data_IF_309496314753
#
_entry.id   IF_309496314753
#
_cell.length_a   1.000
_cell.length_b   1.000
_cell.length_c   1.000
_cell.angle_alpha   90.00
_cell.angle_beta   90.00
_cell.angle_gamma   90.00
#
_symmetry.space_group_name_H-M   'P 1'
#
loop_
_entity.id
_entity.type
_entity.pdbx_description
1 polymer ?
#
# COMPACT_ATOMS: atom_id res chain seq x y z
N UNK A 1 -24.03 -19.25 6.11
CA UNK A 1 -24.38 -18.61 5.81
C UNK A 1 -22.30 -18.15 5.08
N UNK A 2 -22.46 -17.70 4.03
CA UNK A 2 -20.84 -17.41 3.47
C UNK A 2 -21.37 -15.95 3.16
N UNK A 3 -21.30 -15.04 4.02
CA UNK A 3 -21.35 -13.63 3.15
C UNK A 3 -19.51 -13.01 2.98
N UNK A 4 -19.82 -12.85 1.44
CA UNK A 4 -18.96 -12.53 0.60
C UNK A 4 -18.84 -11.32 1.35
N UNK A 5 -17.78 -10.41 1.17
CA UNK A 5 -17.70 -8.47 1.36
C UNK A 5 -16.95 -8.27 0.70
N UNK A 6 -16.87 -6.90 -0.43
CA UNK A 6 -16.37 -6.91 -1.12
C UNK A 6 -15.67 -5.28 -0.24
N UNK A 7 -14.33 -5.20 -0.78
CA UNK A 7 -13.09 -4.31 -0.14
C UNK A 7 -13.04 -3.19 -1.29
N UNK A 8 -12.89 -2.48 -1.64
CA UNK A 8 -12.01 -1.53 -2.23
C UNK A 8 -10.96 -0.96 -1.99
N UNK A 9 -9.64 -1.65 -2.31
CA UNK A 9 -8.25 -0.69 -1.99
C UNK A 9 -7.61 0.32 -3.06
N UNK A 10 -7.68 1.55 -2.63
CA UNK A 10 -8.11 2.99 -3.33
C UNK A 10 -6.30 3.10 -3.49
N UNK A 11 -5.10 3.19 -4.32
CA UNK A 11 -4.05 3.38 -3.97
C UNK A 11 -3.87 4.89 -4.61
N UNK A 12 -3.75 5.50 -3.78
CA UNK A 12 -3.58 6.95 -4.42
C UNK A 12 -2.02 7.57 -4.47
N UNK A 13 -2.02 8.31 -5.68
CA UNK A 13 -0.54 9.14 -5.73
C UNK A 13 0.02 10.26 -5.23
N UNK A 14 -1.36 10.73 -4.31
CA UNK A 14 -0.80 11.69 -3.88
C UNK A 14 -1.53 13.34 -4.77
N UNK A 15 -1.50 12.62 -6.43
CA UNK A 15 -2.50 14.09 -6.92
C UNK A 15 -3.45 14.00 -6.89
N UNK A 16 -4.12 15.21 -7.11
CA UNK A 16 -5.46 15.72 -6.96
C UNK A 16 -6.26 14.75 -7.79
N UNK A 17 -6.11 14.34 -8.92
CA UNK A 17 -7.15 13.86 -10.12
C UNK A 17 -6.80 11.90 -9.33
N UNK A 18 -5.92 11.91 -8.75
CA UNK A 18 -6.41 10.45 -7.80
C UNK A 18 -6.90 10.98 -6.59
N UNK A 19 -6.89 12.00 -6.10
CA UNK A 19 -8.00 12.15 -4.88
C UNK A 19 -9.92 12.52 -5.49
N UNK A 20 -9.72 13.00 -6.70
CA UNK A 20 -11.03 12.83 -7.24
C UNK A 20 -11.54 11.62 -7.65
N UNK A 21 -10.61 10.78 -8.61
CA UNK A 21 -11.06 9.33 -8.66
C UNK A 21 -11.50 9.18 -7.56
N UNK A 22 -10.93 8.69 -6.14
CA UNK A 22 -11.49 8.10 -4.82
C UNK A 22 -13.15 8.89 -4.65
N UNK A 23 -12.96 10.04 -4.72
CA UNK A 23 -14.59 10.52 -4.22
C UNK A 23 -15.59 10.43 -5.19
N UNK A 24 -15.31 10.83 -6.70
CA UNK A 24 -15.62 10.04 -7.35
C UNK A 24 -16.48 8.72 -7.08
N UNK A 25 -15.71 7.37 -6.70
CA UNK A 25 -15.86 6.32 -6.38
C UNK A 25 -16.44 5.94 -5.06
N UNK A 26 -16.49 6.81 -3.67
CA UNK A 26 -17.03 6.83 -3.09
C UNK A 26 -18.93 7.55 -3.17
N UNK A 27 -19.16 8.40 -4.24
CA UNK A 27 -20.45 8.43 -4.52
C UNK A 27 -21.01 7.55 -5.42
N UNK A 28 -20.23 6.64 -6.42
CA UNK A 28 -20.86 5.85 -7.22
C UNK A 28 -21.12 4.80 -6.40
N UNK A 29 -20.67 4.13 -5.30
CA UNK A 29 -20.69 2.94 -4.37
C UNK A 29 -20.87 3.48 -3.22
N UNK A 30 -21.12 4.16 -2.58
CA UNK A 30 -21.31 4.59 -1.37
C UNK A 30 -20.83 3.82 0.12
N UNK A 31 -21.75 3.33 0.54
CA UNK A 31 -21.48 2.58 2.19
C UNK A 31 -21.82 1.04 1.50
N UNK A 32 -22.13 0.91 0.53
CA UNK A 32 -22.34 -0.75 0.21
C UNK A 32 -21.00 -1.69 0.04
N UNK A 33 -20.12 -0.86 0.45
CA UNK A 33 -18.70 -1.59 -0.04
C UNK A 33 -17.94 -1.05 1.05
N UNK A 34 -16.78 -1.68 1.74
CA UNK A 34 -15.73 -1.20 2.34
C UNK A 34 -14.46 -0.20 1.32
N UNK A 35 -14.25 0.97 1.92
CA UNK A 35 -13.16 1.42 1.40
C UNK A 35 -12.50 1.80 1.63
N UNK A 36 -11.07 1.64 1.09
CA UNK A 36 -9.53 1.87 1.99
C UNK A 36 -8.75 3.27 1.05
N UNK A 37 -9.00 4.03 1.34
CA UNK A 37 -8.13 5.29 0.65
C UNK A 37 -6.61 5.08 1.25
N UNK A 38 -5.32 4.38 0.62
CA UNK A 38 -4.50 4.40 0.71
C UNK A 38 -3.52 5.40 0.24
N UNK A 39 -2.40 5.57 1.43
CA UNK A 39 -1.73 7.13 1.24
C UNK A 39 -0.16 6.24 0.71
N UNK A 40 -0.08 6.48 -0.34
CA UNK A 40 1.07 5.40 -0.85
C UNK A 40 2.48 6.49 -0.72
N UNK A 41 2.71 6.24 0.40
CA UNK A 41 4.63 6.95 0.65
C UNK A 41 5.54 6.83 -0.18
N UNK A 42 5.83 5.78 -1.03
CA UNK A 42 6.40 5.72 -2.45
C UNK A 42 6.17 6.38 -3.73
N UNK A 43 5.04 7.48 -3.73
CA UNK A 43 4.26 8.27 -4.74
C UNK A 43 4.63 9.75 -3.95
N UNK A 44 4.22 10.10 -2.86
CA UNK A 44 4.24 11.11 -2.08
C UNK A 44 4.33 11.22 -0.74
N UNK A 45 5.55 11.71 -0.51
CA UNK A 45 5.63 11.90 1.04
C UNK A 45 5.28 13.08 1.84
N UNK A 46 4.05 14.20 1.18
CA UNK A 46 3.27 15.33 1.89
C UNK A 46 1.71 14.85 1.39
N UNK A 47 0.92 14.82 2.46
CA UNK A 47 -0.27 14.74 2.31
C UNK A 47 -1.14 15.78 3.28
N UNK A 48 0.07 16.96 3.35
CA UNK A 48 -0.85 18.12 4.22
C UNK A 48 -2.35 18.62 3.07
N UNK A 49 -1.57 18.92 2.01
CA UNK A 49 -2.56 19.46 0.83
C UNK A 49 -3.97 18.58 0.40
N UNK A 50 -3.62 17.54 0.53
CA UNK A 50 -4.66 16.23 0.66
C UNK A 50 -5.57 16.48 1.60
N UNK A 51 -4.99 16.60 2.85
CA UNK A 51 -5.40 16.44 4.47
C UNK A 51 -6.43 17.59 4.52
N UNK A 52 -6.34 19.11 3.58
CA UNK A 52 -6.72 20.51 3.69
C UNK A 52 -7.69 20.38 2.44
N UNK A 53 -7.62 19.46 1.85
CA UNK A 53 -9.02 19.73 1.01
C UNK A 53 -10.31 19.50 1.31
N UNK A 54 -11.03 20.65 1.02
CA UNK A 54 -12.61 20.84 1.93
C UNK A 54 -13.08 19.26 1.05
N UNK A 55 -13.17 18.94 -0.50
CA UNK A 55 -13.97 17.95 -0.25
C UNK A 55 -13.24 16.74 0.01
N UNK A 56 -12.43 16.65 0.37
CA UNK A 56 -11.81 14.95 1.47
C UNK A 56 -12.14 15.51 2.51
N UNK A 57 -12.45 16.47 2.83
CA UNK A 57 -12.88 16.26 4.43
C UNK A 57 -14.13 16.28 4.65
N UNK A 58 -14.90 16.86 3.49
CA UNK A 58 -16.37 16.80 3.72
C UNK A 58 -16.32 14.99 3.74
N UNK A 59 -15.66 14.13 2.84
CA UNK A 59 -16.29 12.87 2.29
C UNK A 59 -15.14 12.10 3.52
N UNK A 60 -14.65 12.57 4.39
CA UNK A 60 -14.61 11.57 5.81
C UNK A 60 -15.62 11.71 6.85
N UNK A 61 -15.88 12.82 6.53
CA UNK A 61 -17.32 13.01 7.18
C UNK A 61 -19.09 12.70 7.08
N UNK A 62 -18.98 12.45 5.86
CA UNK A 62 -19.78 11.70 4.89
C UNK A 62 -19.79 10.22 4.47
N UNK A 63 -18.06 9.72 4.47
CA UNK A 63 -18.11 8.05 4.32
C UNK A 63 -17.47 7.65 5.62
N UNK A 64 -17.81 6.44 5.65
CA UNK A 64 -17.23 5.65 6.56
C UNK A 64 -15.75 4.98 6.09
N UNK A 65 -14.91 5.48 4.95
CA UNK A 65 -13.78 5.08 4.71
C UNK A 65 -12.40 4.48 5.96
N UNK A 66 -11.48 3.96 5.23
CA UNK A 66 -10.36 3.52 6.07
C UNK A 66 -9.49 4.32 5.41
N UNK A 67 -8.24 4.99 6.04
CA UNK A 67 -7.19 5.26 5.84
C UNK A 67 -6.00 4.81 6.09
N UNK A 68 -5.31 4.74 5.18
CA UNK A 68 -3.95 3.44 5.58
C UNK A 68 -3.02 4.26 4.89
N UNK A 69 -1.43 4.37 5.84
CA UNK A 69 -0.30 4.78 5.17
C UNK A 69 0.33 3.49 4.60
N UNK A 70 0.59 3.43 3.05
CA UNK A 70 1.32 2.48 2.66
C UNK A 70 2.78 2.68 2.36
N UNK A 71 3.76 2.27 3.33
CA UNK A 71 5.47 2.65 3.47
C UNK A 71 5.93 2.35 1.85
N UNK A 72 6.83 3.35 2.55
CA UNK A 72 7.97 3.67 1.04
C UNK A 72 9.03 2.61 1.11
N UNK A 73 8.67 2.11 0.12
CA UNK A 73 9.69 1.15 -0.87
C UNK A 73 11.56 1.57 -1.37
N UNK A 74 12.44 1.38 -0.56
CA UNK A 74 13.41 2.44 -1.04
C UNK A 74 13.79 2.48 -2.66
N UNK A 75 13.99 2.69 -3.47
CA UNK A 75 14.42 3.24 -4.82
C UNK A 75 15.31 2.65 -5.48
N UNK A 76 16.43 2.21 -4.73
CA UNK A 76 17.72 1.19 -5.15
C UNK A 76 16.95 -0.05 -4.83
N UNK A 77 16.49 -0.40 -3.95
CA UNK A 77 16.18 -1.75 -3.81
C UNK A 77 14.89 -2.63 -4.41
N UNK A 78 13.96 -0.99 -4.94
CA UNK A 78 12.70 -1.14 -6.06
C UNK A 78 13.51 -1.47 -7.68
N UNK A 79 14.47 -0.75 -7.72
CA UNK A 79 14.32 -0.88 -8.94
C UNK A 79 15.53 -2.35 -9.41
N UNK A 80 16.54 -2.59 -8.51
CA UNK A 80 17.47 -3.75 -8.65
C UNK A 80 16.33 -4.96 -8.86
N UNK A 81 15.42 -5.09 -7.83
CA UNK A 81 14.29 -6.45 -7.96
C UNK A 81 14.07 -6.45 -8.86
N UNK A 82 13.30 -5.14 -9.35
CA UNK A 82 12.60 -5.16 -10.84
C UNK A 82 13.15 -5.38 -12.07
N UNK A 83 14.41 -4.80 -12.60
CA UNK A 83 15.68 -5.27 -13.07
C UNK A 83 16.11 -6.40 -13.36
N UNK A 84 16.32 -7.32 -11.80
CA UNK A 84 16.63 -8.86 -11.93
C UNK A 84 15.08 -9.41 -12.09
N UNK A 85 13.98 -9.19 -12.44
CA UNK A 85 12.68 -9.45 -11.81
C UNK A 85 12.61 -10.80 -11.13
N UNK A 86 12.70 -10.39 -9.81
CA UNK A 86 13.03 -11.58 -8.96
C UNK A 86 11.79 -11.03 -8.06
N UNK A 87 11.14 -12.23 -7.11
CA UNK A 87 10.59 -11.72 -6.09
C UNK A 87 11.13 -11.40 -4.74
N UNK A 88 10.27 -10.76 -3.59
CA UNK A 88 10.56 -10.62 -2.73
C UNK A 88 11.04 -11.56 -1.74
N UNK A 89 10.83 -12.78 -1.68
CA UNK A 89 10.98 -13.92 -1.16
C UNK A 89 12.41 -14.42 -1.57
N UNK A 90 12.76 -14.15 -3.35
CA UNK A 90 14.47 -14.32 -3.93
C UNK A 90 15.12 -13.21 -3.08
N UNK A 91 14.63 -11.97 -2.95
CA UNK A 91 15.65 -10.93 -2.37
C UNK A 91 15.88 -10.97 -1.01
N UNK A 92 15.29 -11.74 -0.20
CA UNK A 92 15.41 -11.97 1.45
C UNK A 92 16.04 -13.28 1.94
N UNK A 93 16.01 -14.63 0.46
CA UNK A 93 16.62 -15.51 0.57
C UNK A 93 15.85 -16.22 1.52
N UNK A 94 14.34 -16.35 1.95
CA UNK A 94 13.66 -17.33 2.71
C UNK A 94 13.94 -18.77 2.55
N UNK A 95 14.43 -19.44 3.62
CA UNK A 95 14.80 -20.81 3.22
C UNK A 95 13.35 -21.38 3.29
N UNK A 96 12.53 -21.36 3.76
CA UNK A 96 10.97 -22.15 3.36
C UNK A 96 10.72 -22.38 2.36
N UNK A 97 11.28 -21.39 1.34
CA UNK A 97 11.17 -21.24 -0.42
C UNK A 97 12.13 -22.39 -0.98
N UNK A 98 12.08 -23.70 -0.86
CA UNK A 98 12.55 -24.86 -1.69
C UNK A 98 13.64 -23.93 -2.61
N UNK A 99 14.66 -24.05 -2.75
CA UNK A 99 15.39 -23.71 -3.44
C UNK A 99 16.10 -22.09 -3.57
N UNK A 100 15.49 -21.06 -3.15
CA UNK A 100 15.45 -20.11 -3.43
C UNK A 100 16.61 -19.63 -2.47
N UNK A 101 17.74 -19.75 -3.20
CA UNK A 101 19.17 -18.31 -3.09
C UNK A 101 18.99 -17.03 -3.32
N UNK A 102 19.25 -16.52 -2.51
CA UNK A 102 19.68 -15.00 -2.34
C UNK A 102 20.19 -14.33 -3.47
N UNK A 103 19.64 -13.52 -4.69
CA UNK A 103 20.49 -13.02 -5.54
C UNK A 103 22.25 -12.59 -5.55
N UNK A 104 22.80 -12.60 -5.87
CA UNK A 104 24.19 -12.25 -5.77
C UNK A 104 24.22 -10.93 -5.44
N UNK A 105 23.89 -9.95 -6.16
CA UNK A 105 23.80 -8.93 -5.84
C UNK A 105 22.66 -7.99 -4.68
N UNK A 106 22.20 -8.81 -3.93
CA UNK A 106 21.28 -8.43 -3.04
C UNK A 106 21.97 -8.44 -1.69
N UNK A 107 23.05 -7.80 -1.37
CA UNK A 107 23.84 -7.78 0.08
C UNK A 107 22.77 -8.13 0.88
N UNK A 108 23.77 -7.74 2.29
CA UNK A 108 22.87 -8.00 3.37
C UNK A 108 22.10 -6.93 4.14
N UNK A 109 22.82 -5.85 3.90
CA UNK A 109 21.54 -4.63 4.05
C UNK A 109 20.85 -4.33 2.77
N UNK A 110 20.41 -4.38 1.88
CA UNK A 110 19.42 -4.55 0.84
C UNK A 110 18.17 -5.93 1.37
N UNK A 111 18.58 -6.54 1.65
CA UNK A 111 17.97 -7.89 2.39
C UNK A 111 17.14 -7.29 3.58
N UNK A 112 17.98 -6.46 4.19
CA UNK A 112 17.30 -6.43 5.52
C UNK A 112 16.34 -5.07 5.08
N UNK A 113 16.60 -3.76 4.20
CA UNK A 113 16.03 -3.18 3.71
C UNK A 113 14.19 -3.51 3.01
N UNK A 114 14.91 -4.52 1.84
CA UNK A 114 13.24 -5.47 1.84
C UNK A 114 12.74 -6.09 3.21
N UNK A 115 13.42 -6.36 4.27
CA UNK A 115 12.37 -7.23 4.69
C UNK A 115 11.81 -6.29 5.60
N UNK A 116 12.28 -5.08 6.18
CA UNK A 116 12.00 -3.95 7.05
C UNK A 116 10.91 -3.20 6.35
N UNK A 117 10.79 -3.12 4.83
CA UNK A 117 9.90 -2.56 3.90
C UNK A 117 8.45 -3.46 4.18
N UNK A 118 8.77 -5.29 3.90
CA UNK A 118 7.27 -5.86 4.16
C UNK A 118 6.87 -5.78 5.44
N UNK A 119 7.67 -5.28 6.82
CA UNK A 119 7.02 -6.01 8.04
C UNK A 119 6.33 -4.81 7.99
N UNK A 120 6.55 -3.65 7.65
CA UNK A 120 5.74 -2.15 8.35
C UNK A 120 4.51 -2.73 7.12
N UNK A 121 4.84 -2.84 5.54
CA UNK A 121 3.74 -2.80 4.73
C UNK A 121 2.34 -3.51 5.58
N UNK A 122 3.00 -5.09 5.84
CA UNK A 122 2.09 -5.93 6.79
C UNK A 122 1.79 -5.50 8.37
N UNK A 123 2.12 -4.71 8.65
CA UNK A 123 1.43 -3.87 9.75
C UNK A 123 0.53 -3.13 9.17
N UNK A 124 1.01 -1.92 8.65
CA UNK A 124 -0.22 -1.51 7.65
C UNK A 124 -1.49 -2.22 7.15
N UNK A 125 -1.33 -3.02 7.12
CA UNK A 125 -2.16 -4.38 6.53
C UNK A 125 -3.28 -4.64 7.22
N UNK A 126 -2.28 -4.84 8.51
CA UNK A 126 -3.23 -5.23 10.01
C UNK A 126 -3.82 -4.62 10.44
N UNK A 127 -2.99 -3.28 10.59
CA UNK A 127 -3.67 -2.36 11.39
C UNK A 127 -4.98 -1.70 10.84
N UNK A 128 -5.72 -2.27 9.34
CA UNK A 128 -7.02 -2.00 9.05
C UNK A 128 -7.99 -2.94 9.51
N UNK A 129 -7.46 -3.85 9.69
CA UNK A 129 -8.31 -5.00 10.37
C UNK A 129 -9.17 -6.08 9.45
N UNK A 130 -8.91 -5.51 8.15
CA UNK A 130 -9.58 -6.12 7.40
C UNK A 130 -9.06 -7.35 6.66
N UNK A 131 -7.86 -7.77 6.49
CA UNK A 131 -7.21 -8.94 6.18
C UNK A 131 -6.70 -9.73 7.71
N UNK A 132 -7.41 -10.86 7.36
CA UNK A 132 -7.46 -12.01 8.01
C UNK A 132 -6.21 -13.21 7.93
#
# INVERSE_FOLDING_TARGET
DNSIKFIKWFVCTGGVDSVNFFLKSLNDLGDDIIHVFVRNQGLCDDWEYINEMPEFQSAISDYNFIIMDFPKFPFWERNVIDRLEITFSIAIGRADTQGCIAHPEIKVVPKQRVKNFLKEAYASFAATELIQ
#
